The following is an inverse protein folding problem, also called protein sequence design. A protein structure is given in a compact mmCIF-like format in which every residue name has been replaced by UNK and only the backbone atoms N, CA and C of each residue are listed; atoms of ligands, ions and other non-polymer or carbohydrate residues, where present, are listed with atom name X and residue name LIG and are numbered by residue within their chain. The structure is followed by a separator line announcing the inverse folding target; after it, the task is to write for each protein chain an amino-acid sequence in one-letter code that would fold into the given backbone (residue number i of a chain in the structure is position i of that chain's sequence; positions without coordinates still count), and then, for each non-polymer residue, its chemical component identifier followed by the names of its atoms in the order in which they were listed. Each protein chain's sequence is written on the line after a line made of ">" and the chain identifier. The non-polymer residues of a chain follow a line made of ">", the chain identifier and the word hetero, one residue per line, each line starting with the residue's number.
data_IF_052449141432
#
_entry.id   IF_052449141432
#
_cell.length_a   1.000
_cell.length_b   1.000
_cell.length_c   1.000
_cell.angle_alpha   90.00
_cell.angle_beta   90.00
_cell.angle_gamma   90.00
#
_symmetry.space_group_name_H-M   'P 1'
#
loop_
_entity.id
_entity.type
_entity.pdbx_description
1 polymer ?
#
# COMPACT_ATOMS: atom_id res chain seq x y z
N UNK A 1 -18.37 5.31 10.07
CA UNK A 1 -16.88 6.11 9.04
C UNK A 1 -15.96 4.97 9.86
N UNK A 2 -14.99 4.90 8.97
CA UNK A 2 -13.85 4.11 9.29
C UNK A 2 -12.81 4.96 10.23
N UNK A 3 -11.45 4.54 10.92
CA UNK A 3 -10.71 5.55 12.05
C UNK A 3 -9.43 5.06 12.31
N UNK A 4 -8.60 5.81 12.15
CA UNK A 4 -7.41 5.36 12.89
C UNK A 4 -7.19 6.01 13.63
N UNK A 5 -7.00 5.40 15.13
CA UNK A 5 -7.22 6.30 16.75
C UNK A 5 -5.67 6.38 16.94
N UNK A 6 -4.78 5.79 16.31
CA UNK A 6 -3.13 5.90 17.25
C UNK A 6 -2.75 6.58 15.91
N UNK A 7 -1.04 6.71 16.33
CA UNK A 7 -0.45 7.72 14.92
C UNK A 7 0.43 6.02 14.63
N UNK A 8 0.42 6.12 13.27
CA UNK A 8 1.13 4.60 12.36
C UNK A 8 2.54 5.51 12.59
N UNK A 9 3.46 4.16 13.17
CA UNK A 9 4.92 4.33 12.90
C UNK A 9 5.33 3.13 12.26
N UNK A 10 6.19 3.87 11.37
CA UNK A 10 7.16 2.82 10.18
C UNK A 10 8.71 2.22 10.89
N UNK A 11 8.32 1.15 11.17
CA UNK A 11 9.13 0.22 11.74
C UNK A 11 9.85 -0.50 10.27
N UNK A 12 11.67 0.19 11.08
CA UNK A 12 12.23 -0.63 10.03
C UNK A 12 12.52 -2.08 10.17
N UNK A 13 12.21 -3.20 9.10
CA UNK A 13 12.51 -4.61 9.03
C UNK A 13 14.10 -4.96 8.27
N UNK A 14 14.70 -3.68 7.27
CA UNK A 14 16.34 -4.57 7.02
C UNK A 14 16.72 -2.38 6.70
N UNK A 15 18.05 -2.11 7.47
CA UNK A 15 18.69 -1.06 7.12
C UNK A 15 19.19 -1.09 6.08
N UNK A 16 19.76 -2.30 5.65
CA UNK A 16 20.54 -2.45 4.17
C UNK A 16 19.52 -2.33 3.16
N UNK A 17 18.59 -2.33 3.23
CA UNK A 17 17.42 -2.77 2.02
C UNK A 17 16.77 -1.68 2.02
N UNK A 18 16.26 -0.89 3.51
CA UNK A 18 15.81 0.32 3.75
C UNK A 18 14.36 -0.04 3.68
N UNK A 19 13.85 -1.42 4.37
CA UNK A 19 12.62 -1.70 3.79
C UNK A 19 11.87 -1.61 5.64
N UNK A 20 10.92 -0.85 5.15
CA UNK A 20 10.21 -0.34 6.36
C UNK A 20 8.62 -0.91 6.36
N UNK A 21 7.65 -0.99 7.26
CA UNK A 21 6.92 -1.85 7.54
C UNK A 21 6.27 -0.70 9.00
N UNK A 22 4.66 -0.55 8.84
CA UNK A 22 4.00 -0.51 9.70
C UNK A 22 2.38 -1.00 9.56
N UNK A 23 1.74 -0.99 10.76
CA UNK A 23 0.66 -1.42 10.95
C UNK A 23 0.04 -0.94 11.94
N UNK A 24 -1.65 -1.12 11.75
CA UNK A 24 -2.14 0.48 12.76
C UNK A 24 -3.77 -0.52 12.62
N UNK A 25 -4.28 -0.44 13.47
CA UNK A 25 -5.92 -0.93 13.79
C UNK A 25 -6.57 0.46 13.13
N UNK A 26 -7.57 -0.25 12.49
CA UNK A 26 -8.40 1.09 12.22
C UNK A 26 -10.10 0.46 12.42
N UNK A 27 -10.41 1.14 13.14
CA UNK A 27 -12.40 1.13 14.12
C UNK A 27 -13.37 1.59 13.27
N UNK A 28 -14.27 1.01 13.08
CA UNK A 28 -15.66 1.38 12.70
C UNK A 28 -15.79 1.33 11.63
N UNK A 29 -16.98 1.51 10.87
CA UNK A 29 -17.29 0.95 9.52
C UNK A 29 -18.97 0.03 9.71
N UNK A 30 -19.04 -0.38 8.62
CA UNK A 30 -20.16 -1.21 8.64
C UNK A 30 -19.71 -3.29 8.59
N UNK A 31 -18.30 -3.55 8.62
CA UNK A 31 -17.96 -4.61 8.79
C UNK A 31 -17.27 -4.42 10.42
N UNK A 32 -18.09 -6.28 11.39
CA UNK A 32 -17.83 -6.25 12.23
C UNK A 32 -16.80 -7.12 13.02
N UNK A 33 -16.27 -6.46 13.79
CA UNK A 33 -14.21 -5.78 14.03
C UNK A 33 -13.62 -5.22 13.37
N UNK A 34 -12.55 -5.53 14.52
CA UNK A 34 -10.87 -4.44 13.86
C UNK A 34 -10.65 -4.72 12.53
N UNK A 35 -10.22 -4.16 11.83
CA UNK A 35 -9.48 -3.66 10.65
C UNK A 35 -8.24 -3.66 10.78
N UNK A 36 -7.11 -3.85 9.81
CA UNK A 36 -6.05 -3.37 9.75
C UNK A 36 -5.67 -2.48 9.05
N UNK A 37 -4.68 -1.62 8.87
CA UNK A 37 -4.59 -0.90 7.94
C UNK A 37 -2.70 -1.83 8.00
N UNK A 38 -2.00 -1.84 6.75
CA UNK A 38 -0.93 -2.51 6.96
C UNK A 38 0.10 -1.49 5.26
N UNK A 39 1.23 -0.92 6.22
CA UNK A 39 1.93 -0.40 4.37
C UNK A 39 3.55 -1.35 4.76
N UNK A 40 3.56 -1.55 3.54
CA UNK A 40 4.92 -1.69 2.97
C UNK A 40 5.88 -0.97 2.52
N UNK A 41 7.44 -0.21 2.74
CA UNK A 41 7.83 0.35 1.86
C UNK A 41 8.90 0.42 1.89
N UNK A 42 10.02 0.48 0.58
CA UNK A 42 11.29 0.70 0.17
C UNK A 42 11.50 1.46 -0.78
N UNK A 43 13.11 1.44 -1.34
CA UNK A 43 13.24 2.97 -2.67
C UNK A 43 12.74 2.40 -3.65
N UNK A 44 12.51 0.88 -3.96
CA UNK A 44 11.75 0.92 -5.41
C UNK A 44 10.51 0.09 -5.40
N UNK A 45 9.90 0.12 -4.34
CA UNK A 45 8.49 -0.64 -3.79
C UNK A 45 8.08 -0.66 -2.93
N UNK A 46 6.89 -0.59 -2.68
CA UNK A 46 5.54 0.00 -1.93
C UNK A 46 4.34 -0.79 -2.09
N UNK A 47 3.60 -1.21 -0.99
CA UNK A 47 2.20 -1.62 -0.97
C UNK A 47 0.78 -1.15 0.11
N UNK A 48 0.10 -1.09 0.30
CA UNK A 48 -0.79 -0.94 1.13
C UNK A 48 -1.78 -1.22 1.32
N UNK A 49 -2.38 -1.73 2.24
CA UNK A 49 -3.60 -2.77 2.58
C UNK A 49 -4.28 -2.84 3.72
N UNK A 50 -5.67 -2.42 2.95
CA UNK A 50 -6.95 -2.95 4.15
C UNK A 50 -7.27 -4.20 4.41
N UNK A 51 -7.19 -4.55 5.66
CA UNK A 51 -7.65 -6.02 6.06
C UNK A 51 -8.70 -5.65 6.66
N UNK A 52 -9.41 -6.62 6.46
CA UNK A 52 -11.20 -7.30 7.62
C UNK A 52 -10.70 -8.11 8.49
N UNK A 53 -11.54 -8.18 9.29
CA UNK A 53 -11.27 -8.91 11.01
C UNK A 53 -10.83 -10.47 10.89
N UNK A 54 -11.04 -10.98 9.40
CA UNK A 54 -10.40 -12.21 9.13
C UNK A 54 -9.23 -12.42 8.42
N UNK A 55 -8.51 -11.37 8.37
CA UNK A 55 -7.30 -11.36 7.68
C UNK A 55 -7.29 -10.87 5.88
N UNK A 56 -9.01 -11.24 5.53
CA UNK A 56 -8.91 -10.84 3.84
C UNK A 56 -8.69 -9.48 3.53
N UNK A 57 -8.64 -9.58 2.09
CA UNK A 57 -8.05 -8.00 1.67
C UNK A 57 -9.39 -7.31 0.92
N UNK A 58 -9.53 -6.95 1.86
CA UNK A 58 -10.89 -5.44 1.64
C UNK A 58 -10.35 -4.67 0.32
N UNK A 59 -9.13 -4.36 0.86
CA UNK A 59 -8.61 -3.17 -0.54
C UNK A 59 -7.27 -3.17 -0.29
N UNK A 60 -6.64 -3.39 -1.64
CA UNK A 60 -4.79 -3.02 -1.58
C UNK A 60 -4.58 -2.02 -3.05
N UNK A 61 -3.39 -1.59 -2.76
CA UNK A 61 -2.70 -0.60 -3.89
C UNK A 61 -1.64 -0.97 -3.58
N UNK A 62 -0.72 -1.49 -4.43
CA UNK A 62 0.62 -1.59 -4.59
C UNK A 62 1.38 -0.89 -5.93
N UNK A 63 2.82 -0.59 -5.75
CA UNK A 63 3.79 -0.61 -6.99
C UNK A 63 4.10 -1.32 -7.36
N UNK A 64 3.89 -2.52 -8.09
CA UNK A 64 4.26 -3.95 -8.44
C UNK A 64 5.59 -3.82 -9.59
N UNK A 65 6.60 -4.60 -9.36
CA UNK A 65 7.68 -4.20 -10.40
C UNK A 65 6.74 -4.75 -11.94
N UNK A 66 7.10 -3.78 -12.50
CA UNK A 66 6.85 -4.19 -14.32
C UNK A 66 6.72 -5.80 -14.64
N UNK A 67 5.69 -6.58 -15.76
CA UNK A 67 5.72 -7.11 -16.03
C UNK A 67 4.50 -8.20 -15.21
N UNK A 68 4.00 -7.40 -14.64
CA UNK A 68 2.52 -8.25 -14.26
C UNK A 68 1.79 -8.58 -15.68
N UNK A 69 0.92 -9.60 -15.98
CA UNK A 69 -0.22 -9.87 -16.76
C UNK A 69 -1.48 -9.96 -15.93
N UNK A 70 -1.94 -9.07 -17.03
CA UNK A 70 -3.53 -9.65 -17.03
C UNK A 70 -3.68 -11.23 -17.38
N UNK A 71 -5.09 -11.83 -17.15
CA UNK A 71 -5.67 -12.80 -17.49
C UNK A 71 -5.68 -13.61 -18.87
N UNK A 72 -5.57 -12.41 -19.81
CA UNK A 72 -5.22 -12.37 -21.26
C UNK A 72 -4.07 -12.70 -21.85
N UNK A 73 -3.15 -12.58 -20.81
CA UNK A 73 -1.66 -11.96 -21.33
C UNK A 73 -1.61 -11.10 -21.77
N UNK A 74 -1.95 -10.05 -21.79
CA UNK A 74 -1.53 -7.94 -21.84
C UNK A 74 -0.93 -8.14 -20.53
N UNK A 75 0.12 -7.04 -20.93
CA UNK A 75 0.86 -6.55 -19.79
C UNK A 75 -0.10 -5.18 -19.25
N UNK A 76 -0.21 -5.24 -17.63
CA UNK A 76 -0.78 -4.47 -16.62
C UNK A 76 0.27 -3.30 -16.26
N UNK A 77 -0.56 -2.34 -16.83
CA UNK A 77 0.07 -0.99 -16.04
C UNK A 77 1.00 -1.22 -14.44
N UNK A 78 2.21 -0.77 -14.50
CA UNK A 78 3.31 -1.01 -13.59
C UNK A 78 2.37 -0.29 -12.22
N UNK A 79 1.74 0.73 -12.42
CA UNK A 79 0.23 1.52 -10.94
C UNK A 79 -0.88 1.39 -11.22
N UNK A 80 -1.53 -0.03 -10.95
CA UNK A 80 -2.46 -0.74 -11.23
C UNK A 80 -3.20 -1.24 -9.23
N UNK A 81 -4.22 -1.62 -9.78
CA UNK A 81 -4.88 -1.91 -8.13
C UNK A 81 -5.85 -3.29 -9.50
N UNK A 82 -6.61 -4.36 -8.35
CA UNK A 82 -7.46 -5.44 -8.81
C UNK A 82 -8.42 -5.01 -8.62
N UNK A 83 -9.12 -5.44 -9.30
CA UNK A 83 -10.85 -5.64 -9.36
C UNK A 83 -10.98 -7.45 -9.26
N UNK A 84 -12.33 -7.45 -8.94
CA UNK A 84 -12.81 -8.74 -8.46
C UNK A 84 -13.83 -9.33 -9.70
N UNK A 85 -13.96 -10.29 -10.76
CA UNK A 85 -14.45 -10.92 -11.55
C UNK A 85 -14.56 -12.22 -11.09
N UNK A 86 -16.00 -12.59 -11.62
CA UNK A 86 -16.52 -13.96 -10.89
C UNK A 86 -15.60 -15.04 -11.92
N UNK A 87 -15.37 -14.91 -13.24
CA UNK A 87 -13.68 -15.91 -13.99
C UNK A 87 -12.93 -15.57 -13.85
N UNK A 88 -12.48 -14.91 -12.78
CA UNK A 88 -10.74 -14.64 -13.21
C UNK A 88 -10.22 -14.02 -11.47
N UNK A 89 -11.33 -13.91 -10.67
CA UNK A 89 -11.27 -13.24 -8.90
C UNK A 89 -10.19 -12.08 -8.94
N UNK A 90 -9.48 -12.04 -8.26
CA UNK A 90 -8.61 -10.17 -8.23
C UNK A 90 -7.32 -10.45 -9.29
N UNK A 91 -7.47 -11.20 -10.63
CA UNK A 91 -6.45 -11.15 -11.55
C UNK A 91 -6.77 -9.99 -12.55
N UNK A 92 -7.65 -9.41 -12.58
CA UNK A 92 -8.03 -8.12 -13.24
C UNK A 92 -7.31 -7.01 -12.77
N UNK A 93 -7.07 -6.26 -13.36
CA UNK A 93 -6.01 -5.23 -13.14
C UNK A 93 -6.73 -3.34 -13.89
N UNK A 94 -6.60 -2.50 -13.04
CA UNK A 94 -6.77 -1.30 -13.10
C UNK A 94 -5.98 -0.05 -12.59
N UNK A 95 -6.18 1.05 -13.93
CA UNK A 95 -4.86 1.80 -13.23
C UNK A 95 -6.29 2.99 -12.34
N UNK A 96 -6.09 3.15 -11.32
CA UNK A 96 -6.66 4.48 -10.07
C UNK A 96 -6.67 5.77 -10.92
N UNK A 97 -7.11 6.39 -11.19
CA UNK A 97 -7.13 7.53 -11.81
C UNK A 97 -6.89 8.92 -10.64
N UNK A 98 -7.61 8.07 -9.17
CA UNK A 98 -7.48 9.51 -8.34
C UNK A 98 -6.78 9.26 -7.09
N UNK A 99 -5.00 8.96 -7.67
CA UNK A 99 -4.05 8.72 -7.08
C UNK A 99 -2.96 8.94 -7.61
N UNK A 100 -2.08 10.11 -6.84
CA UNK A 100 -0.81 10.30 -7.80
C UNK A 100 -0.03 9.60 -7.12
N UNK A 101 0.77 8.95 -8.15
CA UNK A 101 2.10 7.96 -8.30
C UNK A 101 3.34 8.89 -7.99
N UNK A 102 3.60 9.77 -7.69
CA UNK A 102 4.42 10.46 -7.66
C UNK A 102 5.48 10.25 -6.34
N UNK A 103 5.43 10.03 -5.34
CA UNK A 103 5.78 9.70 -3.94
C UNK A 103 4.94 9.00 -3.46
N UNK A 104 5.56 7.73 -2.80
CA UNK A 104 4.46 7.00 -1.95
C UNK A 104 4.12 7.24 -0.88
N UNK A 105 4.46 8.79 -0.01
CA UNK A 105 3.37 8.91 1.37
C UNK A 105 2.27 9.87 0.32
N UNK A 106 2.39 10.26 -0.63
CA UNK A 106 1.15 11.08 -1.29
C UNK A 106 0.35 9.88 -1.64
N UNK A 107 0.37 8.55 -1.87
CA UNK A 107 -0.15 7.57 -2.39
C UNK A 107 -0.82 7.25 -0.88
N UNK A 108 -0.22 6.99 -0.04
CA UNK A 108 -0.59 6.42 0.86
C UNK A 108 -1.75 7.90 1.73
N UNK A 109 -1.58 8.92 1.49
CA UNK A 109 -2.85 9.54 1.76
C UNK A 109 -4.05 9.47 1.26
N UNK A 110 -3.83 9.40 -0.37
CA UNK A 110 -5.27 9.06 -1.54
C UNK A 110 -5.78 7.75 -1.13
N UNK A 111 -4.85 6.98 -0.85
CA UNK A 111 -5.20 5.15 -0.34
C UNK A 111 -6.22 5.40 1.11
N UNK A 112 -5.72 6.07 1.83
CA UNK A 112 -6.48 6.51 2.89
C UNK A 112 -7.49 7.07 3.00
N UNK A 113 -8.07 8.07 2.44
CA UNK A 113 -9.01 8.88 1.51
C UNK A 113 -9.90 7.87 0.93
N UNK A 114 -9.67 7.26 0.26
CA UNK A 114 -10.22 6.19 -1.02
C UNK A 114 -10.85 5.20 0.20
N UNK A 115 -9.86 4.74 0.98
CA UNK A 115 -10.59 3.41 1.79
C UNK A 115 -11.77 3.81 2.93
N UNK A 116 -12.07 5.67 3.01
CA UNK A 116 -13.04 6.29 3.67
C UNK A 116 -12.97 6.40 5.04
N UNK A 117 -11.29 6.12 5.58
CA UNK A 117 -10.68 6.08 6.78
C UNK A 117 -10.18 7.52 7.37
N UNK A 118 -11.01 7.95 8.35
CA UNK A 118 -10.41 9.11 8.95
C UNK A 118 -9.09 8.92 10.02
N UNK A 119 -7.78 9.96 9.94
CA UNK A 119 -6.89 9.65 10.35
C UNK A 119 -6.91 11.06 12.01
N UNK A 120 -6.93 10.60 12.84
CA UNK A 120 -6.75 11.25 14.13
C UNK A 120 -5.67 11.82 14.43
N UNK A 121 -4.58 11.39 13.60
CA UNK A 121 -3.38 11.91 13.54
C UNK A 121 -2.78 12.33 12.22
N UNK A 122 -1.57 13.18 12.10
CA UNK A 122 -1.41 13.60 10.90
C UNK A 122 -0.62 11.65 10.40
N UNK A 123 -0.55 11.79 9.12
CA UNK A 123 -0.23 10.85 8.21
C UNK A 123 1.26 10.75 8.43
N UNK A 124 1.95 9.71 8.74
CA UNK A 124 3.53 9.87 8.83
C UNK A 124 4.20 9.63 7.42
N UNK A 125 5.19 10.65 7.53
CA UNK A 125 6.20 10.48 5.79
C UNK A 125 6.95 9.18 6.35
N UNK A 126 7.81 9.12 4.98
CA UNK A 126 8.95 8.43 5.20
C UNK A 126 9.93 9.02 3.86
N UNK A 127 10.81 9.20 4.52
CA UNK A 127 12.23 9.33 3.92
C UNK A 127 12.64 8.30 3.67
N UNK A 128 13.38 7.59 2.12
CA UNK A 128 14.51 6.93 2.40
C UNK A 128 15.82 7.69 2.30
N UNK A 129 16.74 7.35 2.70
CA UNK A 129 18.32 8.24 2.53
C UNK A 129 18.90 7.62 1.22
N UNK A 130 19.51 8.57 0.79
CA UNK A 130 20.26 7.76 -0.47
C UNK A 130 21.07 6.88 0.07
N UNK A 131 20.75 6.12 -0.77
CA UNK A 131 21.62 4.73 -1.18
C UNK A 131 23.05 5.46 -1.70
N UNK A 132 24.30 5.40 -1.11
CA UNK A 132 25.58 6.17 -2.00
C UNK A 132 25.87 4.69 -2.60
N UNK A 133 26.01 5.18 -3.96
CA UNK A 133 26.74 4.25 -5.05
C UNK A 133 27.70 3.52 -4.46
N UNK A 134 27.79 1.97 -4.36
CA UNK A 134 28.73 1.09 -4.23
C UNK A 134 30.17 1.76 -4.60
N UNK A 135 30.67 2.48 -4.19
CA UNK A 135 32.27 2.66 -4.69
C UNK A 135 32.80 1.38 -4.93
N UNK A 136 33.60 1.18 -5.71
CA UNK A 136 33.95 0.18 -6.07
C UNK A 136 34.92 -0.55 -5.00
N UNK A 137 34.58 -1.49 -4.76
CA UNK A 137 35.71 -2.47 -3.86
C UNK A 137 36.69 -2.72 -4.89
N UNK A 138 37.42 -2.05 -5.01
CA UNK A 138 38.91 -2.43 -6.34
C UNK A 138 40.10 -2.67 -4.37
#
# INVERSE_FOLDING_TARGET
>A
MKRIGEPIRWRCQSKRHQRFRFEVNVVGGEHDGIMRLVGYASPSSWSYVLLGPRDERIRKISNPKPGHMHPDRTEADPHHKHYWDPDYDDLWTYVPKDIRWDDHNTVLIDFVAECKIEPLHQLPTLAFQATLPEESRE
#
